data_IF_049934351876
#
_entry.id   IF_049934351876
#
_cell.length_a   1.000
_cell.length_b   1.000
_cell.length_c   1.000
_cell.angle_alpha   90.00
_cell.angle_beta   90.00
_cell.angle_gamma   90.00
#
_symmetry.space_group_name_H-M   'P 1'
#
loop_
_entity.id
_entity.type
_entity.pdbx_description
1 polymer ?
#
# COMPACT_ATOMS: atom_id res chain seq x y z
N UNK A 1 -5.49 17.35 11.43
CA UNK A 1 -5.78 16.42 11.21
C UNK A 1 -5.36 15.20 11.63
N UNK A 2 -5.66 14.07 12.36
CA UNK A 2 -4.68 13.24 13.23
C UNK A 2 -4.03 12.52 11.53
N UNK A 3 -3.14 12.05 12.00
CA UNK A 3 -2.22 11.13 10.78
C UNK A 3 -0.92 10.01 11.34
N UNK A 4 -1.13 9.10 10.89
CA UNK A 4 -0.56 8.07 11.81
C UNK A 4 1.06 7.76 11.20
N UNK A 5 1.20 8.56 9.84
CA UNK A 5 2.18 8.67 9.56
C UNK A 5 2.88 9.83 10.24
N UNK A 6 2.63 11.10 9.44
CA UNK A 6 3.08 12.51 9.83
C UNK A 6 3.00 12.90 11.50
N UNK A 7 2.48 12.17 12.03
CA UNK A 7 2.76 12.15 13.31
C UNK A 7 3.60 11.69 14.30
N UNK A 8 4.30 10.10 13.92
CA UNK A 8 5.16 9.33 13.84
C UNK A 8 6.80 9.48 12.95
N UNK A 9 7.69 10.67 13.38
CA UNK A 9 8.77 10.47 13.04
C UNK A 9 9.42 9.69 12.29
N UNK A 10 9.53 8.60 12.99
CA UNK A 10 10.53 7.07 12.55
C UNK A 10 10.52 6.46 11.27
N UNK A 11 9.29 6.16 10.99
CA UNK A 11 8.89 6.01 9.59
C UNK A 11 9.99 6.70 8.71
N UNK A 12 9.28 7.57 8.31
CA UNK A 12 10.31 9.11 7.78
C UNK A 12 11.46 9.16 8.20
N UNK A 13 11.93 9.17 9.42
CA UNK A 13 13.43 9.26 9.51
C UNK A 13 14.22 7.99 8.78
N UNK A 14 13.93 7.23 9.16
CA UNK A 14 14.18 5.70 8.54
C UNK A 14 14.23 5.37 6.58
N UNK A 15 13.06 6.18 6.18
CA UNK A 15 13.44 6.63 4.90
C UNK A 15 14.54 7.59 4.26
N UNK A 16 14.30 8.68 4.97
CA UNK A 16 15.33 9.17 4.80
C UNK A 16 16.92 9.77 4.86
N UNK A 17 16.70 8.86 6.12
CA UNK A 17 18.62 8.73 6.45
C UNK A 17 19.08 6.89 5.97
N UNK A 18 18.19 6.13 5.50
CA UNK A 18 18.47 4.88 5.24
C UNK A 18 19.74 5.39 4.27
N UNK A 19 21.31 4.31 3.95
CA UNK A 19 22.10 5.01 3.40
C UNK A 19 21.56 3.71 2.12
N UNK A 20 20.80 3.13 1.88
CA UNK A 20 20.25 1.76 0.86
C UNK A 20 19.23 2.54 -0.43
N UNK A 21 18.53 3.49 0.15
CA UNK A 21 17.36 4.13 -0.13
C UNK A 21 17.30 4.29 -1.64
N UNK A 22 18.72 5.58 -2.17
CA UNK A 22 18.55 5.64 -3.24
C UNK A 22 18.86 4.36 -4.28
N UNK A 23 19.65 3.22 -4.03
CA UNK A 23 20.04 2.18 -4.78
C UNK A 23 18.42 1.65 -4.43
N UNK A 24 17.57 1.59 -3.62
CA UNK A 24 16.53 0.82 -3.59
C UNK A 24 15.50 1.69 -4.88
N UNK A 25 15.55 2.56 -5.03
CA UNK A 25 15.07 3.69 -5.92
C UNK A 25 15.76 3.31 -7.00
N UNK A 26 16.52 3.83 -7.36
CA UNK A 26 17.28 3.23 -8.46
C UNK A 26 17.30 1.83 -9.47
N UNK A 27 17.45 0.61 -8.51
CA UNK A 27 16.65 -0.56 -8.75
C UNK A 27 15.20 -0.90 -9.48
N UNK A 28 14.54 -0.54 -8.28
CA UNK A 28 13.22 -0.24 -8.55
C UNK A 28 12.18 0.12 -9.96
N UNK A 29 12.70 1.46 -9.78
CA UNK A 29 12.69 2.35 -10.81
C UNK A 29 13.70 2.00 -12.50
N UNK A 30 14.54 1.32 -12.08
CA UNK A 30 15.10 0.91 -13.44
C UNK A 30 15.91 1.97 -14.04
N UNK A 31 16.25 2.48 -13.49
CA UNK A 31 17.02 3.88 -13.68
C UNK A 31 15.98 4.87 -14.59
N UNK A 32 14.46 4.83 -14.33
CA UNK A 32 13.33 6.17 -14.69
C UNK A 32 13.00 5.54 -15.58
N UNK A 33 13.21 4.56 -16.31
CA UNK A 33 12.87 4.14 -17.45
C UNK A 33 11.35 4.47 -17.85
N UNK A 34 10.31 4.72 -17.20
CA UNK A 34 9.24 4.52 -17.32
C UNK A 34 8.87 6.12 -17.20
N UNK A 35 9.25 7.38 -16.97
CA UNK A 35 9.44 8.08 -16.52
C UNK A 35 8.93 9.49 -17.86
N UNK A 36 9.09 8.93 -19.17
CA UNK A 36 8.28 9.63 -20.09
C UNK A 36 7.00 8.42 -20.82
N UNK A 37 6.82 8.02 -20.39
CA UNK A 37 5.92 6.70 -20.69
C UNK A 37 4.43 6.91 -19.61
N UNK A 38 4.92 6.74 -18.40
CA UNK A 38 3.74 7.59 -17.62
C UNK A 38 3.86 8.78 -16.61
N UNK A 39 2.95 9.23 -16.58
CA UNK A 39 2.64 10.63 -15.81
C UNK A 39 2.91 10.58 -14.75
N UNK A 40 2.75 9.81 -13.68
CA UNK A 40 3.13 9.83 -12.36
C UNK A 40 4.26 8.83 -11.86
N UNK A 41 5.26 8.52 -13.04
CA UNK A 41 6.52 7.71 -13.10
C UNK A 41 7.47 8.82 -12.56
N UNK A 42 8.44 8.43 -11.74
CA UNK A 42 9.13 9.71 -10.86
C UNK A 42 9.90 10.07 -12.43
N UNK A 43 10.79 11.39 -12.13
CA UNK A 43 11.89 11.54 -12.88
C UNK A 43 13.67 11.29 -12.76
N UNK A 44 13.19 11.27 -11.32
CA UNK A 44 14.69 11.19 -10.34
C UNK A 44 14.48 10.55 -8.59
N UNK A 45 15.51 10.49 -7.97
CA UNK A 45 15.32 9.67 -6.85
C UNK A 45 14.79 11.01 -5.78
N UNK A 46 14.51 11.99 -6.00
CA UNK A 46 14.01 13.36 -5.30
C UNK A 46 12.50 13.14 -5.62
N UNK A 47 12.03 13.02 -6.85
CA UNK A 47 10.14 12.96 -7.40
C UNK A 47 9.91 11.35 -6.53
N UNK A 48 11.08 10.82 -7.02
CA UNK A 48 10.59 9.23 -6.37
C UNK A 48 10.21 9.28 -4.75
N UNK A 49 11.27 9.80 -4.04
CA UNK A 49 10.92 10.02 -2.58
C UNK A 49 9.91 10.83 -2.10
N UNK A 50 9.52 11.90 -2.99
CA UNK A 50 8.23 12.87 -2.59
C UNK A 50 6.90 12.13 -2.94
N UNK A 51 7.08 11.25 -3.65
CA UNK A 51 5.71 10.59 -4.55
C UNK A 51 5.89 9.28 -2.97
N UNK A 52 6.80 8.59 -2.54
CA UNK A 52 6.68 7.94 -1.76
C UNK A 52 6.11 8.75 -0.17
N UNK A 53 6.34 9.87 0.42
CA UNK A 53 6.10 10.71 1.13
C UNK A 53 4.58 11.19 0.77
N UNK A 54 4.27 11.25 0.33
CA UNK A 54 2.30 11.86 -0.41
C UNK A 54 1.81 10.09 -0.71
N UNK A 55 1.97 9.37 -0.72
CA UNK A 55 1.46 7.90 -0.95
C UNK A 55 1.21 7.58 0.68
N UNK A 56 2.61 7.39 1.52
CA UNK A 56 2.21 7.14 2.77
C UNK A 56 1.47 8.44 4.06
N UNK A 57 1.69 9.74 3.80
CA UNK A 57 0.88 10.35 3.85
C UNK A 57 -0.20 10.19 4.32
N UNK A 58 -1.41 9.95 2.56
CA UNK A 58 -2.83 9.33 2.23
C UNK A 58 -2.95 8.20 3.20
N UNK A 59 -2.29 7.10 3.34
CA UNK A 59 -2.21 6.04 4.13
C UNK A 59 -2.34 6.22 5.51
N UNK A 60 -1.42 7.08 6.26
CA UNK A 60 -1.59 7.89 7.49
C UNK A 60 -2.90 8.70 7.50
N UNK A 61 -3.49 9.37 6.81
CA UNK A 61 -4.18 9.66 6.82
C UNK A 61 -5.67 9.18 6.49
N UNK A 62 -6.19 8.38 6.41
CA UNK A 62 -7.32 6.99 6.05
C UNK A 62 -6.64 6.07 7.50
N UNK A 63 -5.73 5.69 7.49
CA UNK A 63 -5.79 4.76 8.80
C UNK A 63 -6.14 5.82 9.80
N UNK A 64 -5.74 7.20 10.07
CA UNK A 64 -6.29 7.63 11.16
C UNK A 64 -7.47 8.19 11.36
N UNK A 65 -8.64 8.29 10.58
CA UNK A 65 -9.39 8.87 9.93
C UNK A 65 -10.89 7.72 10.06
N UNK A 66 -10.28 6.71 9.49
CA UNK A 66 -11.10 5.73 9.15
C UNK A 66 -10.78 4.42 9.63
N UNK A 67 -9.53 3.46 9.42
CA UNK A 67 -9.45 2.54 9.82
C UNK A 67 -9.16 2.34 11.35
N UNK A 68 -8.95 3.24 11.73
CA UNK A 68 -8.39 2.91 13.30
C UNK A 68 -9.63 3.15 14.12
N UNK A 69 -10.60 4.46 13.79
CA UNK A 69 -11.74 4.62 14.69
C UNK A 69 -12.86 3.54 14.51
N UNK A 70 -12.63 2.90 13.11
CA UNK A 70 -13.85 1.84 12.81
C UNK A 70 -13.00 0.41 13.66
N UNK A 71 -11.58 0.21 14.19
CA UNK A 71 -11.34 -1.16 14.68
C UNK A 71 -12.20 -1.58 15.81
N UNK A 72 -12.74 -1.10 16.90
CA UNK A 72 -13.41 -1.14 18.19
C UNK A 72 -14.40 -2.32 17.14
N UNK A 73 -15.38 -1.31 16.31
CA UNK A 73 -16.70 -2.02 15.57
C UNK A 73 -16.27 -3.44 14.50
N UNK A 74 -15.38 -3.41 14.06
CA UNK A 74 -14.71 -4.73 13.21
C UNK A 74 -14.79 -5.72 14.49
N UNK A 75 -13.87 -5.67 15.50
CA UNK A 75 -13.84 -6.61 16.59
C UNK A 75 -14.78 -7.07 17.44
N UNK A 76 -15.87 -6.35 17.45
CA UNK A 76 -17.01 -6.39 18.08
C UNK A 76 -18.05 -7.18 16.94
N UNK A 77 -18.33 -6.85 15.50
CA UNK A 77 -18.99 -7.48 14.90
C UNK A 77 -18.16 -9.11 14.44
N UNK A 78 -17.02 -9.48 14.13
CA UNK A 78 -16.50 -10.64 13.78
C UNK A 78 -16.87 -11.03 12.32
N UNK A 79 -16.05 -11.62 11.86
CA UNK A 79 -16.44 -12.49 10.36
C UNK A 79 -17.79 -13.44 10.57
N UNK A 80 -18.75 -13.46 9.76
CA UNK A 80 -19.75 -14.48 9.75
C UNK A 80 -19.06 -14.92 8.61
N UNK A 81 -19.67 -16.48 9.36
CA UNK A 81 -19.61 -18.24 8.00
C UNK A 81 -20.82 -18.32 8.24
N UNK A 82 -21.43 -17.95 6.90
CA UNK A 82 -22.91 -18.41 6.48
C UNK A 82 -23.03 -19.16 5.47
N UNK A 83 -23.84 -20.49 5.36
CA UNK A 83 -23.70 -21.16 3.93
C UNK A 83 -22.30 -21.80 2.84
N UNK A 84 -21.11 -21.74 4.12
CA UNK A 84 -19.60 -22.09 3.14
C UNK A 84 -19.02 -21.01 2.63
N UNK A 85 -19.69 -19.79 3.12
CA UNK A 85 -19.42 -18.14 2.61
C UNK A 85 -18.83 -17.42 3.99
N UNK A 86 -17.75 -16.72 4.01
CA UNK A 86 -17.39 -16.27 5.21
C UNK A 86 -17.56 -14.76 4.61
N UNK A 87 -18.34 -13.91 5.19
CA UNK A 87 -18.89 -12.52 5.74
C UNK A 87 -17.84 -11.75 6.19
N UNK A 88 -17.04 -10.47 6.24
CA UNK A 88 -16.15 -9.83 6.52
C UNK A 88 -17.36 -9.10 7.32
N UNK A 89 -17.30 -8.02 8.47
CA UNK A 89 -17.38 -7.14 9.57
C UNK A 89 -17.92 -6.00 8.68
N UNK A 90 -19.18 -5.78 8.75
CA UNK A 90 -19.31 -4.17 7.71
C UNK A 90 -18.51 -3.09 8.04
N UNK A 91 -17.84 -2.69 8.80
CA UNK A 91 -16.52 -1.97 9.10
C UNK A 91 -15.62 -2.14 8.25
N UNK A 92 -15.05 -3.57 8.00
CA UNK A 92 -13.94 -4.52 6.85
C UNK A 92 -13.83 -3.33 5.62
N UNK A 93 -15.31 -3.89 4.95
CA UNK A 93 -15.61 -3.27 3.60
C UNK A 93 -15.81 -1.97 3.58
N UNK A 94 -16.51 -1.13 4.35
CA UNK A 94 -15.58 0.27 4.46
C UNK A 94 -14.12 0.48 4.19
N UNK A 95 -13.05 0.11 5.46
CA UNK A 95 -12.60 0.33 5.26
C UNK A 95 -11.33 -0.37 3.90
N UNK A 96 -11.53 -0.84 3.32
CA UNK A 96 -11.41 -1.92 1.88
C UNK A 96 -11.59 -1.03 0.70
N UNK A 97 -12.74 -0.28 1.29
CA UNK A 97 -13.53 0.33 0.03
C UNK A 97 -12.91 1.56 0.03
N UNK A 98 -12.13 2.29 0.90
CA UNK A 98 -11.52 3.65 1.08
C UNK A 98 -10.28 3.51 0.72
N UNK A 99 -9.70 2.42 1.10
CA UNK A 99 -8.32 2.20 0.25
C UNK A 99 -8.18 1.94 -1.44
N UNK A 100 -9.46 1.39 -1.73
CA UNK A 100 -9.64 0.96 -3.10
C UNK A 100 -9.56 2.17 -3.59
N UNK A 101 -10.76 2.89 -3.39
CA UNK A 101 -11.23 4.35 -4.14
C UNK A 101 -9.53 5.78 -3.50
N UNK A 102 -8.95 5.05 -2.48
CA UNK A 102 -7.65 6.14 -2.59
C UNK A 102 -6.59 5.50 -3.63
N UNK A 103 -6.76 4.56 -4.15
CA UNK A 103 -6.24 4.16 -5.18
C UNK A 103 -4.51 2.99 -4.73
N UNK A 104 -5.15 2.79 -3.31
CA UNK A 104 -3.84 2.34 -1.90
C UNK A 104 -3.88 0.68 -2.00
N UNK A 105 -4.20 -0.16 -3.79
CA UNK A 105 -4.21 -1.55 -3.99
C UNK A 105 -3.30 -1.52 -5.34
N UNK A 106 -2.60 -2.62 -5.36
CA UNK A 106 -1.23 -2.46 -6.48
C UNK A 106 -0.14 -1.76 -5.95
N UNK A 107 0.25 -1.47 -5.07
CA UNK A 107 1.17 -0.51 -4.12
C UNK A 107 2.29 -1.08 -5.01
N UNK A 108 2.77 -1.87 -5.23
CA UNK A 108 4.06 -2.93 -5.07
C UNK A 108 4.14 -3.38 -7.01
N UNK A 109 3.14 -3.20 -8.04
CA UNK A 109 2.69 -3.76 -8.70
C UNK A 109 3.09 -2.62 -9.67
N UNK A 110 3.57 -3.33 -11.36
CA UNK A 110 4.00 -2.55 -12.46
C UNK A 110 2.97 -1.85 -12.77
N UNK A 111 3.10 -0.28 -13.77
CA UNK A 111 2.13 0.78 -13.43
C UNK A 111 1.72 0.36 -14.93
N UNK A 112 2.45 -0.56 -15.86
CA UNK A 112 1.39 -1.61 -16.76
C UNK A 112 -0.01 -2.07 -16.44
N UNK A 113 -0.42 -2.27 -15.33
CA UNK A 113 -1.38 -3.31 -14.66
C UNK A 113 -2.04 -2.17 -13.74
N UNK A 114 -1.55 -0.66 -13.87
CA UNK A 114 -2.28 0.64 -12.95
C UNK A 114 -1.85 0.17 -11.21
N UNK A 115 -0.75 -0.23 -10.92
CA UNK A 115 -0.07 -0.46 -9.98
C UNK A 115 0.74 1.15 -9.65
N UNK A 116 1.44 1.35 -8.47
CA UNK A 116 2.37 2.58 -8.20
C UNK A 116 3.71 2.09 -8.16
N UNK A 117 3.89 0.58 -8.71
CA UNK A 117 5.67 0.85 -9.07
C UNK A 117 6.10 0.74 -7.51
N UNK A 118 5.77 0.68 -6.48
CA UNK A 118 6.41 1.13 -4.80
C UNK A 118 7.53 0.07 -4.95
N UNK A 119 8.74 0.05 -4.04
CA UNK A 119 9.71 -0.29 -3.73
C UNK A 119 9.30 -1.43 -2.25
N UNK A 120 9.08 -2.75 -2.09
CA UNK A 120 8.83 -3.06 -0.98
C UNK A 120 9.11 -2.42 0.35
N UNK A 121 9.98 -1.70 0.47
CA UNK A 121 10.43 -0.91 1.57
C UNK A 121 9.22 0.51 2.07
N UNK A 122 8.72 0.94 0.83
CA UNK A 122 7.63 1.50 1.15
C UNK A 122 6.68 0.97 1.55
N UNK A 123 5.87 -0.10 0.99
CA UNK A 123 5.08 -0.70 1.05
C UNK A 123 4.61 -1.29 2.59
N UNK A 124 6.29 -2.02 2.70
CA UNK A 124 6.51 -2.61 4.14
C UNK A 124 5.96 -1.31 5.49
N UNK A 125 6.15 -0.06 5.03
CA UNK A 125 5.82 1.69 5.74
C UNK A 125 4.18 1.23 5.67
N UNK A 126 4.25 1.53 4.74
CA UNK A 126 2.42 1.57 4.57
C UNK A 126 1.79 0.32 5.54
N UNK A 127 1.89 -0.58 5.75
CA UNK A 127 1.68 -1.81 6.10
C UNK A 127 1.57 -1.69 7.54
N UNK A 128 3.04 -1.02 8.58
CA UNK A 128 3.26 -0.84 9.62
C UNK A 128 2.45 0.32 10.28
N UNK A 129 2.09 1.35 9.44
CA UNK A 129 1.26 2.62 9.06
C UNK A 129 -0.62 1.64 9.39
N UNK A 130 -0.63 0.76 8.51
CA UNK A 130 -2.20 0.54 8.73
C UNK A 130 -2.58 -0.57 9.68
N UNK A 131 -1.30 -1.45 10.15
CA UNK A 131 -1.64 -2.29 11.16
C UNK A 131 -1.74 -1.44 12.84
N UNK A 132 -0.85 -0.23 12.60
CA UNK A 132 -1.09 0.34 14.17
C UNK A 132 -2.75 0.60 14.30
N UNK A 133 -3.44 0.78 13.15
CA UNK A 133 -4.70 1.37 12.94
C UNK A 133 -5.65 -0.15 13.55
N UNK A 134 -5.82 -1.21 12.31
CA UNK A 134 -5.91 -2.21 12.87
C UNK A 134 -5.02 -3.23 12.00
N UNK A 135 -5.00 -4.51 13.06
CA UNK A 135 -3.77 -5.31 12.31
C UNK A 135 -4.86 -6.43 11.77
N UNK A 136 -5.71 -6.66 12.08
CA UNK A 136 -6.73 -7.22 11.07
C UNK A 136 -7.56 -7.16 9.65
N UNK A 137 -7.72 -5.82 10.00
CA UNK A 137 -8.11 -5.01 8.68
C UNK A 137 -6.27 -4.71 7.53
N UNK A 138 -5.21 -4.92 8.26
CA UNK A 138 -3.92 -4.64 7.50
C UNK A 138 -3.60 -5.90 6.66
N UNK A 139 -3.85 -6.91 7.21
CA UNK A 139 -3.70 -8.57 6.64
C UNK A 139 -4.38 -8.35 5.86
N UNK A 140 -5.84 -8.05 5.86
CA UNK A 140 -6.59 -8.41 4.53
C UNK A 140 -6.74 -7.53 3.32
N UNK A 141 -5.65 -6.20 3.66
CA UNK A 141 -5.26 -5.42 2.76
C UNK A 141 -3.96 -5.82 2.33
N UNK A 142 -2.96 -5.88 2.71
CA UNK A 142 -1.50 -6.34 2.85
C UNK A 142 -1.55 -7.79 1.81
N UNK A 143 -2.33 -8.58 1.96
CA UNK A 143 -2.50 -9.76 0.89
C UNK A 143 -2.82 -9.26 -0.43
N UNK A 144 -3.08 -8.18 -0.73
CA UNK A 144 -3.08 -7.79 -2.40
C UNK A 144 -1.25 -7.77 -2.89
N UNK A 145 -0.39 -7.67 -1.84
CA UNK A 145 1.28 -8.38 -2.78
C UNK A 145 0.85 -9.85 -3.25
N UNK A 146 0.50 -11.11 -2.59
CA UNK A 146 -0.03 -12.22 -3.45
C UNK A 146 0.27 -12.14 -4.90
N UNK A 147 -0.30 -11.38 -5.52
CA UNK A 147 -0.13 -10.91 -6.94
C UNK A 147 1.36 -11.06 -7.65
N UNK A 148 2.22 -10.12 -6.82
CA UNK A 148 3.77 -10.42 -7.28
C UNK A 148 4.54 -11.94 -7.35
N UNK A 149 3.63 -12.80 -6.92
CA UNK A 149 3.93 -14.39 -7.00
C UNK A 149 3.70 -14.18 -8.47
N UNK A 150 2.48 -14.32 -9.22
CA UNK A 150 1.86 -14.53 -10.38
C UNK A 150 2.86 -13.38 -11.15
N UNK A 151 2.84 -12.51 -10.86
CA UNK A 151 4.19 -11.31 -11.55
C UNK A 151 5.34 -11.99 -11.82
N UNK A 152 5.86 -12.25 -11.02
CA UNK A 152 7.04 -12.96 -11.07
C UNK A 152 7.67 -13.99 -11.99
N UNK A 153 6.32 -15.08 -11.60
CA UNK A 153 6.52 -16.45 -11.88
C UNK A 153 5.30 -17.11 -12.86
N UNK A 154 4.30 -15.89 -13.45
CA UNK A 154 3.40 -16.52 -14.31
C UNK A 154 3.91 -16.18 -15.78
N UNK A 155 3.44 -16.53 -16.80
CA UNK A 155 3.76 -16.56 -18.11
C UNK A 155 2.58 -15.46 -18.29
N UNK A 156 3.09 -15.12 -19.36
CA UNK A 156 2.46 -13.38 -20.14
C UNK A 156 0.76 -13.38 -20.27
N UNK A 157 0.28 -15.13 -20.50
CA UNK A 157 -1.23 -15.38 -20.39
C UNK A 157 -1.69 -14.76 -18.86
N UNK A 158 -0.84 -15.51 -18.13
CA UNK A 158 -1.38 -15.67 -16.70
C UNK A 158 -1.53 -13.85 -16.01
N UNK A 159 -0.35 -13.56 -16.37
CA UNK A 159 0.05 -11.97 -16.07
C UNK A 159 -1.30 -11.12 -16.52
N UNK A 160 -2.01 -10.78 -17.52
CA UNK A 160 -2.16 -10.20 -18.57
C UNK A 160 -3.99 -10.77 -18.04
N UNK A 161 -4.55 -12.01 -17.28
CA UNK A 161 -5.80 -12.22 -17.32
C UNK A 161 -6.05 -12.08 -15.80
N UNK A 162 -5.10 -11.97 -14.41
CA UNK A 162 -5.13 -12.08 -13.05
C UNK A 162 -4.76 -11.04 -12.83
#
# INVERSE_FOLDING_TARGET
MANYYSDRKEIRFELENSPLMQRIVELKERAYEDKDQYDEAPQDFADAMDNYERVLDVVGDITANVIAPNAEDVDAEGPHCENGRVRYASKTYENLNTMVQAGMNGMTMPRRYGGLNLPVTVYTAANEIVSTGDAGFENIWSLQDCIETLFCFGNEEQRQKY
#
